data_IF_204074038644
#
_entry.id   IF_204074038644
#
_cell.length_a   1.000
_cell.length_b   1.000
_cell.length_c   1.000
_cell.angle_alpha   90.00
_cell.angle_beta   90.00
_cell.angle_gamma   90.00
#
_symmetry.space_group_name_H-M   'P 1'
#
loop_
_entity.id
_entity.type
_entity.pdbx_description
1 polymer ?
#
# COMPACT_ATOMS: atom_id res chain seq x y z
N UNK A 1 4.99 0.66 -20.81
CA UNK A 1 5.51 1.16 -19.62
C UNK A 1 4.78 2.12 -19.28
N UNK A 2 3.21 1.85 -18.84
CA UNK A 2 2.20 2.84 -18.73
C UNK A 2 1.89 3.30 -17.29
N UNK A 3 2.60 2.49 -15.91
CA UNK A 3 2.45 3.02 -14.51
C UNK A 3 3.50 4.55 -14.50
N UNK A 4 4.46 4.45 -15.31
CA UNK A 4 5.15 5.58 -14.65
C UNK A 4 4.68 7.12 -15.05
N UNK A 5 3.33 6.70 -16.22
CA UNK A 5 3.19 8.08 -16.48
C UNK A 5 1.83 8.68 -15.57
N UNK A 6 1.60 8.34 -14.55
CA UNK A 6 0.32 8.05 -13.59
C UNK A 6 1.35 8.75 -12.08
N UNK A 7 2.52 8.78 -12.44
CA UNK A 7 3.49 9.16 -10.94
C UNK A 7 3.57 10.43 -11.63
N UNK A 8 4.44 10.67 -12.98
CA UNK A 8 4.63 11.92 -13.19
C UNK A 8 4.00 13.04 -13.63
N UNK A 9 2.18 12.71 -13.93
CA UNK A 9 1.07 13.72 -13.93
C UNK A 9 1.07 13.93 -13.21
N UNK A 10 0.71 13.52 -12.00
CA UNK A 10 0.63 14.16 -10.34
C UNK A 10 1.54 14.85 -10.09
N UNK A 11 3.32 14.31 -10.70
CA UNK A 11 4.25 15.21 -9.59
C UNK A 11 4.29 16.57 -10.75
N UNK A 12 4.15 16.76 -11.55
CA UNK A 12 3.80 17.72 -12.41
C UNK A 12 2.51 18.63 -12.21
N UNK A 13 1.52 17.95 -11.63
CA UNK A 13 0.31 18.73 -11.24
C UNK A 13 0.40 19.67 -9.99
N UNK A 14 1.12 18.70 -9.22
CA UNK A 14 1.38 19.17 -7.69
C UNK A 14 2.79 20.36 -7.29
N UNK A 15 3.54 20.28 -7.90
CA UNK A 15 4.94 20.66 -8.09
C UNK A 15 4.34 22.77 -8.42
N UNK A 16 5.22 22.83 -7.25
CA UNK A 16 4.61 24.66 -7.10
C UNK A 16 3.67 24.70 -6.44
N UNK A 17 2.71 24.08 -5.80
CA UNK A 17 1.33 24.10 -5.32
C UNK A 17 1.67 24.06 -4.13
N UNK A 18 0.93 25.21 -3.06
CA UNK A 18 0.78 25.12 -1.97
C UNK A 18 -0.13 23.87 -1.59
N UNK A 19 0.47 23.31 -0.69
CA UNK A 19 -0.36 22.19 -0.05
C UNK A 19 -0.65 22.09 1.56
N UNK A 20 -2.18 22.54 1.87
CA UNK A 20 -2.39 22.85 3.22
C UNK A 20 -3.29 22.05 3.88
N UNK A 21 -3.96 20.95 3.23
CA UNK A 21 -4.74 20.06 3.87
C UNK A 21 -4.17 18.59 3.49
N UNK A 22 -4.53 17.21 3.70
CA UNK A 22 -4.74 16.11 3.16
C UNK A 22 -5.76 16.03 1.49
N UNK A 23 -6.81 16.81 2.04
CA UNK A 23 -7.61 17.11 0.84
C UNK A 23 -7.36 17.45 -0.20
N UNK A 24 -6.20 18.62 -0.38
CA UNK A 24 -5.70 19.16 -1.34
C UNK A 24 -5.26 18.21 -2.49
N UNK A 25 -4.44 17.20 -1.83
CA UNK A 25 -3.80 16.01 -2.39
C UNK A 25 -4.88 15.26 -3.32
N UNK A 26 -6.11 15.11 -2.92
CA UNK A 26 -6.87 14.34 -3.48
C UNK A 26 -7.92 15.38 -4.54
N UNK A 27 -7.70 16.36 -4.44
CA UNK A 27 -7.80 17.25 -5.91
C UNK A 27 -6.92 17.61 -6.64
N UNK A 28 -5.78 17.20 -6.29
CA UNK A 28 -4.74 17.38 -6.96
C UNK A 28 -4.45 16.20 -7.77
N UNK A 29 -4.77 14.86 -7.59
CA UNK A 29 -4.47 13.90 -8.06
C UNK A 29 -5.67 13.90 -9.14
N UNK A 30 -7.31 14.00 -8.84
CA UNK A 30 -7.86 13.95 -9.70
C UNK A 30 -8.10 14.56 -10.86
N UNK A 31 -7.18 16.30 -10.80
CA UNK A 31 -7.36 16.84 -11.70
C UNK A 31 -5.35 16.26 -12.46
N UNK A 32 -5.03 15.62 -11.94
CA UNK A 32 -3.22 15.54 -12.70
C UNK A 32 -3.41 14.87 -14.16
N UNK A 33 -5.04 14.30 -14.70
CA UNK A 33 -5.16 14.11 -15.37
C UNK A 33 -6.83 14.57 -16.15
N UNK A 34 -6.74 14.47 -17.31
CA UNK A 34 -8.25 15.32 -17.77
C UNK A 34 -8.63 14.24 -18.88
N UNK A 35 -8.03 13.99 -19.82
CA UNK A 35 -7.83 13.17 -20.97
C UNK A 35 -7.27 11.91 -20.23
N UNK A 36 -7.86 10.90 -20.39
CA UNK A 36 -9.12 10.44 -20.86
C UNK A 36 -10.54 10.88 -20.19
N UNK A 37 -9.84 10.49 -19.09
CA UNK A 37 -10.83 11.18 -17.53
C UNK A 37 -9.85 11.39 -16.46
N UNK A 38 -10.68 12.29 -15.59
CA UNK A 38 -9.76 12.15 -14.55
C UNK A 38 -9.38 10.90 -13.45
N UNK A 39 -8.52 11.05 -12.63
CA UNK A 39 -7.91 10.01 -11.66
C UNK A 39 -9.07 9.81 -10.74
N UNK A 40 -9.45 8.38 -10.38
CA UNK A 40 -10.27 8.18 -9.73
C UNK A 40 -9.28 7.42 -8.36
N UNK A 41 -10.04 8.50 -7.12
CA UNK A 41 -9.14 8.96 -5.71
C UNK A 41 -9.71 8.64 -4.95
N UNK A 42 -9.18 7.34 -4.05
CA UNK A 42 -10.52 6.71 -3.21
C UNK A 42 -9.32 6.73 -1.67
N UNK A 43 -10.00 7.40 -0.88
CA UNK A 43 -9.57 8.46 0.73
C UNK A 43 -9.27 7.14 1.48
N UNK A 44 -8.28 6.50 2.27
CA UNK A 44 -8.27 5.08 2.70
C UNK A 44 -8.56 5.45 4.41
N UNK A 45 -9.28 4.50 4.73
CA UNK A 45 -9.60 4.92 6.33
C UNK A 45 -8.97 3.77 6.69
N UNK A 46 -8.41 3.44 8.15
CA UNK A 46 -7.96 3.12 9.13
C UNK A 46 -8.48 1.43 8.65
N UNK A 47 -10.15 1.25 8.53
CA UNK A 47 -10.42 -0.12 8.01
C UNK A 47 -10.26 -0.61 7.08
N UNK A 48 -9.56 0.17 6.18
CA UNK A 48 -9.15 -0.71 4.92
C UNK A 48 -8.08 -1.54 5.12
N UNK A 49 -7.18 -1.04 5.89
CA UNK A 49 -5.68 -2.01 6.12
C UNK A 49 -5.79 -3.33 6.93
N UNK A 50 -6.13 -4.62 6.67
CA UNK A 50 -5.91 -5.61 7.34
C UNK A 50 -4.98 -6.64 7.31
N UNK A 51 -4.99 -7.54 8.00
CA UNK A 51 -3.89 -8.07 8.84
C UNK A 51 -3.94 -9.72 7.94
N UNK A 52 -2.83 -10.35 7.81
CA UNK A 52 -2.86 -11.24 6.74
C UNK A 52 -1.34 -12.37 7.60
N UNK A 53 -0.63 -11.63 8.92
CA UNK A 53 0.08 -12.22 9.38
C UNK A 53 -0.38 -13.97 9.72
N UNK A 54 -1.62 -14.24 9.79
CA UNK A 54 -2.40 -15.67 10.50
C UNK A 54 -3.19 -16.41 9.31
N UNK A 55 -3.27 -14.91 8.00
CA UNK A 55 -3.66 -16.20 6.93
C UNK A 55 -2.98 -16.54 5.96
N UNK A 56 -1.86 -16.47 6.09
CA UNK A 56 -0.45 -16.49 5.03
C UNK A 56 0.16 -17.42 5.46
N UNK A 57 0.15 -18.78 5.16
CA UNK A 57 1.72 -19.77 6.12
C UNK A 57 3.01 -20.01 5.14
N UNK A 58 2.84 -19.16 3.75
CA UNK A 58 3.70 -18.54 2.88
C UNK A 58 5.08 -17.78 3.40
N UNK A 59 5.88 -18.31 4.71
CA UNK A 59 6.61 -17.33 5.15
C UNK A 59 7.41 -16.71 3.95
N UNK A 60 7.92 -17.38 2.74
CA UNK A 60 8.55 -16.79 1.70
C UNK A 60 7.99 -17.50 0.25
N UNK A 61 8.00 -16.61 -0.97
CA UNK A 61 8.27 -17.22 -2.34
C UNK A 61 9.41 -17.77 -2.48
N UNK A 62 10.53 -18.01 -2.09
CA UNK A 62 11.98 -18.39 -2.81
C UNK A 62 11.61 -19.88 -2.83
N UNK A 63 12.33 -19.95 -3.88
CA UNK A 63 11.95 -21.73 -4.68
C UNK A 63 12.98 -22.62 -4.08
N UNK A 64 14.33 -21.73 -3.88
CA UNK A 64 15.59 -22.70 -3.16
C UNK A 64 15.24 -22.81 -1.48
N UNK A 65 16.12 -23.75 -1.09
CA UNK A 65 16.17 -24.14 0.51
C UNK A 65 17.60 -23.82 0.86
N UNK A 66 18.39 -23.81 0.19
CA UNK A 66 20.23 -23.72 0.20
C UNK A 66 21.01 -22.87 -0.37
N UNK A 67 22.27 -22.46 -0.19
CA UNK A 67 22.69 -21.76 -0.85
C UNK A 67 23.51 -22.02 -2.05
N UNK A 68 23.17 -21.30 -3.37
CA UNK A 68 23.22 -22.32 -4.85
C UNK A 68 22.61 -22.36 -5.47
N UNK A 69 20.97 -23.06 -4.59
CA UNK A 69 19.56 -23.14 -5.12
C UNK A 69 18.86 -21.58 -5.82
N UNK A 70 17.98 -21.56 -6.47
CA UNK A 70 17.32 -20.46 -7.09
C UNK A 70 16.91 -19.83 -6.23
N UNK A 71 17.01 -18.24 -5.96
CA UNK A 71 16.27 -17.22 -5.71
C UNK A 71 15.32 -16.23 -5.89
N UNK A 72 14.38 -15.43 -5.23
CA UNK A 72 13.67 -14.95 -5.83
C UNK A 72 13.52 -14.28 -6.87
N UNK A 73 14.77 -13.45 -7.03
CA UNK A 73 15.01 -12.92 -8.45
C UNK A 73 15.17 -13.87 -9.52
N UNK A 74 15.42 -15.26 -9.31
CA UNK A 74 15.32 -16.30 -10.50
C UNK A 74 13.64 -16.73 -11.19
N UNK A 75 13.17 -16.30 -10.17
CA UNK A 75 11.32 -16.41 -10.94
C UNK A 75 11.23 -15.52 -12.15
N UNK A 76 10.81 -16.65 -13.16
CA UNK A 76 9.79 -15.32 -14.68
C UNK A 76 8.60 -15.96 -14.27
N UNK A 77 7.43 -16.64 -13.38
CA UNK A 77 6.27 -16.44 -13.21
C UNK A 77 6.04 -16.87 -12.04
N UNK A 78 5.03 -15.97 -11.38
CA UNK A 78 4.22 -17.15 -10.11
C UNK A 78 2.39 -17.06 -10.61
N UNK A 79 1.98 -18.36 -10.38
CA UNK A 79 1.02 -18.79 -10.77
C UNK A 79 0.09 -19.18 -9.25
N UNK A 80 -0.97 -18.41 -9.01
CA UNK A 80 -1.58 -18.29 -7.99
C UNK A 80 -3.06 -19.57 -8.51
N UNK A 81 -3.36 -20.38 -7.82
CA UNK A 81 -4.41 -21.77 -8.05
C UNK A 81 -5.36 -21.29 -6.53
N UNK A 82 -7.07 -21.21 -7.44
CA UNK A 82 -8.32 -21.50 -6.48
C UNK A 82 -7.96 -22.33 -5.21
N UNK A 83 -7.54 -23.66 -5.36
CA UNK A 83 -6.72 -24.36 -4.51
C UNK A 83 -5.94 -23.83 -3.49
N UNK A 84 -5.26 -22.43 -3.02
CA UNK A 84 -4.14 -21.93 -2.50
C UNK A 84 -3.07 -22.56 -2.81
N UNK A 85 -3.00 -23.14 -3.78
CA UNK A 85 -1.57 -23.65 -4.47
C UNK A 85 -0.69 -22.53 -5.30
N UNK A 86 0.26 -22.28 -4.44
CA UNK A 86 1.60 -21.47 -5.43
C UNK A 86 2.84 -22.22 -6.60
N UNK A 87 2.52 -22.18 -8.06
CA UNK A 87 3.27 -21.92 -8.45
C UNK A 87 4.70 -21.28 -9.10
N UNK A 88 5.66 -21.96 -9.69
CA UNK A 88 6.71 -20.65 -9.88
C UNK A 88 7.01 -21.56 -11.16
N UNK A 89 7.71 -20.65 -12.11
CA UNK A 89 8.53 -20.95 -12.98
C UNK A 89 9.59 -20.49 -13.63
N UNK A 90 11.07 -20.65 -13.68
CA UNK A 90 12.21 -20.22 -14.18
C UNK A 90 13.08 -19.87 -15.05
N UNK A 91 12.09 -20.51 -16.26
CA UNK A 91 12.21 -20.41 -17.30
C UNK A 91 10.67 -19.74 -18.02
N UNK A 92 10.83 -19.26 -19.18
CA UNK A 92 9.54 -18.45 -19.59
C UNK A 92 9.12 -20.13 -20.83
N UNK A 93 9.38 -21.09 -20.70
CA UNK A 93 9.15 -21.99 -21.80
C UNK A 93 9.22 -23.47 -20.76
N UNK A 94 9.57 -23.10 -19.19
CA UNK A 94 9.82 -24.29 -18.35
C UNK A 94 8.01 -24.46 -18.11
N UNK A 95 8.10 -26.21 -17.50
CA UNK A 95 6.71 -26.11 -16.52
C UNK A 95 6.41 -25.41 -14.99
N UNK A 96 5.36 -25.62 -14.76
CA UNK A 96 4.94 -25.02 -13.56
C UNK A 96 4.98 -25.48 -12.71
N UNK A 97 6.05 -25.43 -11.17
CA UNK A 97 6.87 -26.30 -10.39
C UNK A 97 6.03 -25.99 -8.86
N UNK A 98 5.92 -26.63 -8.45
CA UNK A 98 4.93 -26.41 -6.87
C UNK A 98 5.90 -25.57 -6.30
N UNK A 99 5.42 -24.70 -5.28
CA UNK A 99 6.13 -23.72 -4.61
C UNK A 99 6.54 -24.65 -3.34
N UNK A 100 7.33 -24.96 -2.62
CA UNK A 100 7.63 -25.34 -1.93
C UNK A 100 7.56 -24.35 -0.62
N UNK A 101 6.17 -24.98 0.27
CA UNK A 101 5.40 -24.29 1.89
C UNK A 101 6.50 -25.36 3.00
N UNK A 102 7.04 -24.35 3.68
CA UNK A 102 8.02 -24.91 5.40
C UNK A 102 6.72 -24.99 6.05
N UNK A 103 6.92 -26.13 6.29
CA UNK A 103 6.10 -26.52 7.68
C UNK A 103 4.58 -26.82 7.53
N UNK A 104 3.98 -27.70 8.21
CA UNK A 104 3.14 -27.83 8.51
C UNK A 104 1.72 -27.37 9.06
N UNK A 105 1.38 -26.25 7.92
CA UNK A 105 0.33 -24.86 8.69
C UNK A 105 -0.51 -25.62 8.09
N UNK A 106 -1.53 -26.29 8.71
CA UNK A 106 -2.75 -26.34 8.16
C UNK A 106 -3.34 -24.72 8.37
N UNK A 107 -3.18 -23.94 7.14
CA UNK A 107 -3.44 -22.75 7.10
C UNK A 107 -5.01 -22.77 7.18
N UNK A 108 -5.46 -22.44 7.88
CA UNK A 108 -7.04 -22.00 8.16
C UNK A 108 -7.11 -20.65 6.87
N UNK A 109 -8.11 -21.15 5.83
CA UNK A 109 -8.50 -20.30 5.25
C UNK A 109 -9.69 -19.32 5.94
N UNK A 110 -9.28 -17.88 6.89
CA UNK A 110 -9.59 -17.17 7.49
C UNK A 110 -9.83 -16.29 6.85
N UNK A 111 -10.64 -15.19 7.13
CA UNK A 111 -11.03 -13.70 6.66
C UNK A 111 -9.77 -12.93 7.37
N UNK A 112 -8.79 -12.54 6.68
CA UNK A 112 -8.20 -11.19 7.21
C UNK A 112 -8.92 -10.14 8.46
N UNK A 113 -8.22 -10.27 9.74
CA UNK A 113 -8.53 -9.26 10.44
C UNK A 113 -8.06 -7.83 10.27
N UNK A 114 -8.86 -6.99 10.80
CA UNK A 114 -8.31 -5.66 10.59
C UNK A 114 -7.52 -5.73 11.16
N UNK A 115 -6.28 -4.87 10.85
CA UNK A 115 -4.73 -4.12 10.77
C UNK A 115 -4.88 -3.19 11.91
N UNK A 116 -5.81 -2.37 11.73
CA UNK A 116 -6.21 -1.58 12.80
C UNK A 116 -7.33 -1.28 13.68
N UNK A 117 -7.27 -0.90 14.61
CA UNK A 117 -9.14 -0.96 15.09
C UNK A 117 -9.13 0.18 15.28
N UNK A 118 -8.72 1.55 15.23
CA UNK A 118 -8.94 2.91 15.64
C UNK A 118 -8.05 3.44 14.39
N UNK A 119 -8.53 5.00 13.81
CA UNK A 119 -7.62 6.07 13.39
C UNK A 119 -6.34 5.86 14.97
N UNK A 120 -5.21 6.16 14.24
CA UNK A 120 -4.24 6.38 14.82
C UNK A 120 -3.79 7.73 15.59
N UNK A 121 -3.89 7.74 17.00
CA UNK A 121 -3.38 9.07 17.25
C UNK A 121 -2.08 9.92 17.01
N UNK A 122 -1.71 10.96 16.93
CA UNK A 122 -1.13 11.51 17.25
C UNK A 122 -0.07 12.21 18.36
N UNK A 123 1.20 11.67 18.55
CA UNK A 123 1.86 11.99 19.74
C UNK A 123 1.76 13.49 19.64
N UNK A 124 1.83 14.02 21.17
CA UNK A 124 1.67 15.47 21.92
C UNK A 124 2.67 16.55 21.10
N UNK A 125 4.00 16.05 20.57
CA UNK A 125 4.87 16.76 20.03
C UNK A 125 4.62 16.95 18.48
N UNK A 126 3.98 15.87 18.07
CA UNK A 126 3.36 16.23 16.34
C UNK A 126 2.03 16.82 16.23
N UNK A 127 1.29 16.86 17.62
CA UNK A 127 -0.02 17.82 17.45
C UNK A 127 0.40 19.48 17.52
N UNK A 128 1.76 19.41 18.50
CA UNK A 128 1.93 21.16 18.41
C UNK A 128 2.76 21.50 17.33
N UNK A 129 3.49 20.60 16.84
CA UNK A 129 4.12 21.19 15.83
C UNK A 129 3.08 21.62 14.49
N UNK A 130 2.06 20.76 14.14
CA UNK A 130 0.87 21.24 13.43
C UNK A 130 -0.02 22.13 14.13
N UNK A 131 0.11 22.79 14.96
CA UNK A 131 -0.36 23.75 15.33
C UNK A 131 0.34 25.12 15.54
N UNK A 132 1.68 24.93 14.98
CA UNK A 132 2.71 26.13 15.10
C UNK A 132 2.61 26.23 13.52
N UNK A 133 2.59 25.36 12.94
CA UNK A 133 2.05 25.87 11.26
C UNK A 133 0.65 26.78 10.83
N UNK A 134 -0.18 26.42 11.67
CA UNK A 134 -1.45 27.33 11.45
C UNK A 134 -0.73 29.02 11.46
N UNK A 135 0.14 29.04 11.52
CA UNK A 135 0.31 30.48 10.84
C UNK A 135 0.76 30.84 9.49
N UNK A 136 1.00 29.54 9.07
CA UNK A 136 1.15 29.77 7.24
C UNK A 136 -0.01 29.24 6.20
N UNK A 137 -0.74 28.90 6.68
CA UNK A 137 -2.02 28.15 6.89
C UNK A 137 -3.57 28.73 6.58
N UNK A 138 -4.21 28.77 5.76
CA UNK A 138 -5.56 29.70 5.74
C UNK A 138 -6.59 28.84 7.11
N UNK A 139 -7.22 30.19 7.20
CA UNK A 139 -7.66 30.35 8.81
C UNK A 139 -8.93 28.98 8.51
N UNK A 140 -9.62 28.93 7.35
CA UNK A 140 -11.25 28.20 7.15
C UNK A 140 -10.44 26.47 7.67
N UNK A 141 -8.51 26.18 7.20
CA UNK A 141 -8.51 24.88 7.43
C UNK A 141 -8.30 24.17 8.82
N UNK A 142 -8.33 25.14 9.71
CA UNK A 142 -7.25 24.78 11.12
C UNK A 142 -8.43 24.40 11.87
N UNK A 143 -9.49 24.45 11.87
CA UNK A 143 -10.63 23.38 12.54
C UNK A 143 -10.33 21.96 11.83
N UNK A 144 -9.46 21.78 11.21
CA UNK A 144 -9.25 20.06 10.54
C UNK A 144 -8.17 19.82 11.49
N UNK A 145 -6.72 20.82 11.71
CA UNK A 145 -5.96 20.22 12.66
C UNK A 145 -6.25 20.50 14.25
N UNK A 146 -7.43 21.45 14.67
CA UNK A 146 -7.93 20.93 16.13
C UNK A 146 -8.74 19.92 16.77
N UNK A 147 -9.49 19.14 15.62
CA UNK A 147 -9.80 18.16 15.55
C UNK A 147 -9.33 16.50 15.27
N UNK A 148 -7.74 16.92 15.13
CA UNK A 148 -7.04 16.18 14.98
C UNK A 148 -6.92 15.26 16.22
N UNK A 149 -7.18 13.83 16.08
CA UNK A 149 -7.09 12.92 17.65
C UNK A 149 -5.61 12.79 17.94
N UNK A 150 -5.36 13.10 19.30
CA UNK A 150 -4.11 13.13 19.97
C UNK A 150 -4.33 12.42 21.28
N UNK A 151 -2.97 12.09 21.30
CA UNK A 151 -2.71 11.76 22.98
C UNK A 151 -2.35 12.51 24.13
#
# INVERSE_FOLDING_TARGET
>A
MEVDSVHHTIEQKIKNKAIYSPSDYVRFFREARLHPSPYKVNYLEHSFFQNYSDVCALKTIRPGKKAGDPQVVDIRGLKYSPDGQILFKLGHDEDWKKLFVRGNSSTVIGDPIPLLTAKKKLTAAKYTHLHQLKMVIPKDLHTFYDLLPHD
#
